data_IF_353279223360
#
_entry.id   IF_353279223360
#
_cell.length_a   1.000
_cell.length_b   1.000
_cell.length_c   1.000
_cell.angle_alpha   90.00
_cell.angle_beta   90.00
_cell.angle_gamma   90.00
#
_symmetry.space_group_name_H-M   'P 1'
#
loop_
_entity.id
_entity.type
_entity.pdbx_description
1 polymer ?
#
# COMPACT_ATOMS: atom_id res chain seq x y z
N UNK A 1 -39.86 -1.02 -1.35
CA UNK A 1 -39.60 -1.54 0.07
C UNK A 1 -37.88 -1.80 0.35
N UNK A 2 -37.40 -0.93 0.76
CA UNK A 2 -36.14 -1.37 1.17
C UNK A 2 -35.89 -2.39 2.05
N UNK A 3 -35.74 -3.81 1.77
CA UNK A 3 -35.49 -4.72 2.72
C UNK A 3 -34.34 -4.62 3.30
N UNK A 4 -34.32 -4.55 4.97
CA UNK A 4 -32.85 -4.33 5.54
C UNK A 4 -32.26 -5.38 5.66
N UNK A 5 -31.07 -5.64 5.61
CA UNK A 5 -30.02 -6.81 5.46
C UNK A 5 -30.63 -8.12 7.06
N UNK A 6 -30.75 -7.20 7.93
CA UNK A 6 -31.57 -7.70 8.92
C UNK A 6 -32.78 -8.67 8.84
N UNK A 7 -33.69 -8.03 7.98
CA UNK A 7 -34.94 -8.74 7.39
C UNK A 7 -34.96 -9.68 6.57
N UNK A 8 -33.60 -9.48 5.47
CA UNK A 8 -33.13 -10.66 4.50
C UNK A 8 -33.02 -11.81 5.04
N UNK A 9 -31.90 -11.27 6.24
CA UNK A 9 -31.34 -12.46 6.90
C UNK A 9 -31.86 -13.18 7.74
N UNK A 10 -33.06 -12.79 8.21
CA UNK A 10 -33.84 -13.27 9.42
C UNK A 10 -35.02 -14.17 8.08
N UNK A 11 -35.22 -13.87 6.90
CA UNK A 11 -36.05 -14.40 6.37
C UNK A 11 -35.64 -15.86 5.25
N UNK A 12 -34.04 -15.57 5.06
CA UNK A 12 -32.86 -17.01 4.46
C UNK A 12 -32.76 -17.99 6.04
N UNK A 13 -33.07 -16.91 7.19
CA UNK A 13 -32.51 -18.20 8.35
C UNK A 13 -34.10 -19.20 8.36
N UNK A 14 -34.96 -19.17 7.72
CA UNK A 14 -35.99 -20.14 7.60
C UNK A 14 -35.88 -21.53 7.43
N UNK A 15 -35.85 -22.55 8.46
CA UNK A 15 -35.43 -23.50 8.07
C UNK A 15 -35.71 -23.97 6.32
N UNK A 16 -37.26 -23.88 6.19
CA UNK A 16 -37.81 -24.38 4.66
C UNK A 16 -37.70 -23.68 3.89
N UNK A 17 -36.54 -22.62 4.05
CA UNK A 17 -36.13 -21.97 2.81
C UNK A 17 -34.54 -22.07 2.52
N UNK A 18 -34.14 -22.71 3.22
CA UNK A 18 -32.69 -22.87 3.47
C UNK A 18 -32.34 -24.46 2.80
N UNK A 19 -32.32 -24.40 1.43
CA UNK A 19 -32.40 -25.48 0.50
C UNK A 19 -31.01 -25.37 -0.53
N UNK A 20 -30.12 -24.10 -0.41
CA UNK A 20 -28.75 -23.50 -1.42
C UNK A 20 -28.30 -22.87 -0.38
N UNK A 21 -27.15 -22.21 -1.50
CA UNK A 21 -25.94 -21.08 -0.59
C UNK A 21 -26.78 -20.34 -1.15
N UNK A 22 -26.46 -19.29 -0.22
CA UNK A 22 -26.23 -18.27 -0.87
C UNK A 22 -25.62 -17.06 -0.82
N UNK A 23 -25.14 -16.32 -1.65
CA UNK A 23 -24.36 -14.80 -1.66
C UNK A 23 -25.30 -13.32 -1.19
N UNK A 24 -25.04 -12.90 -0.30
CA UNK A 24 -24.98 -11.93 -0.09
C UNK A 24 -24.35 -10.41 -0.03
N UNK A 25 -24.40 -9.65 -0.89
CA UNK A 25 -23.01 -9.13 -1.85
C UNK A 25 -23.89 -7.61 -1.46
N UNK A 26 -22.33 -6.79 -0.72
CA UNK A 26 -22.80 -5.24 -0.59
C UNK A 26 -21.45 -4.63 -1.18
N UNK A 27 -21.82 -3.07 -1.50
CA UNK A 27 -20.73 -2.80 -2.55
C UNK A 27 -20.34 -1.20 -1.90
N UNK A 28 -19.86 -0.50 -2.14
CA UNK A 28 -19.93 0.81 -1.70
C UNK A 28 -19.59 1.82 -2.59
N UNK A 29 -19.60 1.32 -4.08
CA UNK A 29 -19.93 2.07 -4.75
C UNK A 29 -21.51 1.71 -5.57
N UNK A 30 -22.42 2.20 -5.87
CA UNK A 30 -23.92 2.27 -6.84
C UNK A 30 -23.83 2.80 -7.78
N UNK A 31 -24.09 1.91 -9.18
CA UNK A 31 -24.05 2.31 -10.24
C UNK A 31 -25.22 1.36 -10.91
N UNK A 32 -25.62 1.64 -11.98
CA UNK A 32 -26.82 0.93 -12.79
C UNK A 32 -26.78 -0.43 -13.56
N UNK A 33 -25.30 -0.77 -13.45
CA UNK A 33 -24.86 -2.05 -14.29
C UNK A 33 -25.04 -3.16 -12.78
N UNK A 34 -25.26 -4.57 -13.64
CA UNK A 34 -26.21 -5.75 -13.18
C UNK A 34 -24.34 -5.98 -12.42
N UNK A 35 -24.42 -6.83 -12.06
CA UNK A 35 -23.41 -7.35 -11.19
C UNK A 35 -23.68 -9.26 -11.18
N UNK A 36 -22.18 -9.62 -11.77
CA UNK A 36 -22.27 -11.44 -12.17
C UNK A 36 -21.01 -11.56 -11.01
N UNK A 37 -21.54 -13.12 -10.66
CA UNK A 37 -20.53 -14.08 -10.29
C UNK A 37 -19.82 -14.72 -11.84
N UNK A 38 -18.42 -14.80 -11.38
CA UNK A 38 -17.59 -15.23 -12.20
C UNK A 38 -16.78 -15.95 -11.75
N UNK A 39 -16.54 -17.59 -11.60
CA UNK A 39 -16.38 -18.47 -11.37
C UNK A 39 -15.60 -20.14 -11.84
N UNK A 40 -14.91 -21.07 -10.88
CA UNK A 40 -14.70 -22.14 -11.67
C UNK A 40 -15.83 -23.39 -12.08
N UNK A 41 -17.72 -22.62 -11.53
CA UNK A 41 -18.67 -23.28 -11.81
C UNK A 41 -19.22 -22.72 -12.84
N UNK A 42 -18.40 -21.76 -13.85
CA UNK A 42 -19.40 -21.60 -14.98
C UNK A 42 -18.01 -20.73 -16.06
N UNK A 43 -17.15 -22.02 -15.58
CA UNK A 43 -15.70 -21.61 -16.66
C UNK A 43 -15.34 -20.12 -16.69
N UNK A 44 -15.49 -19.29 -15.60
CA UNK A 44 -14.72 -17.87 -15.35
C UNK A 44 -15.74 -16.73 -16.52
N UNK A 45 -16.86 -17.39 -16.54
CA UNK A 45 -17.76 -16.14 -18.13
C UNK A 45 -18.13 -14.82 -17.02
N UNK A 46 -17.72 -13.70 -17.49
CA UNK A 46 -18.17 -12.92 -16.38
C UNK A 46 -19.37 -12.02 -17.08
N UNK A 47 -20.26 -12.57 -18.23
CA UNK A 47 -21.74 -12.36 -18.39
C UNK A 47 -22.46 -13.14 -19.03
N UNK A 48 -22.94 -14.31 -17.71
CA UNK A 48 -23.45 -15.44 -17.69
C UNK A 48 -24.72 -15.21 -17.11
N UNK A 49 -25.66 -14.95 -17.47
CA UNK A 49 -26.76 -14.66 -17.10
C UNK A 49 -27.44 -15.11 -15.72
N UNK A 50 -26.97 -16.50 -16.08
CA UNK A 50 -27.46 -17.65 -14.63
C UNK A 50 -26.81 -17.14 -13.30
N UNK A 51 -26.05 -16.76 -13.82
CA UNK A 51 -25.20 -16.16 -12.13
C UNK A 51 -24.54 -14.54 -12.70
N UNK A 52 -26.27 -14.17 -12.94
CA UNK A 52 -26.47 -12.27 -12.70
C UNK A 52 -27.01 -12.56 -11.28
N UNK A 53 -26.25 -11.43 -10.48
CA UNK A 53 -26.86 -10.96 -8.95
C UNK A 53 -28.37 -10.22 -9.35
N UNK A 54 -29.61 -10.37 -8.18
CA UNK A 54 -30.45 -9.77 -8.19
C UNK A 54 -30.09 -8.44 -7.86
N UNK A 55 -30.56 -7.34 -7.65
CA UNK A 55 -30.35 -6.61 -6.91
C UNK A 55 -31.55 -6.44 -5.76
N UNK A 56 -31.51 -5.61 -4.38
CA UNK A 56 -32.45 -5.92 -3.36
C UNK A 56 -32.69 -4.84 -2.63
N UNK A 57 -31.26 -4.24 -3.43
CA UNK A 57 -31.75 -2.56 -2.15
C UNK A 57 -30.40 -1.90 -2.41
N UNK A 58 -30.17 -0.76 -2.14
CA UNK A 58 -29.21 0.63 -2.53
C UNK A 58 -28.25 -0.68 -2.11
N UNK A 59 -26.97 -0.81 -3.24
CA UNK A 59 -25.99 -1.27 -3.08
C UNK A 59 -25.69 -2.82 -1.82
N UNK A 60 -27.23 -3.60 -2.70
CA UNK A 60 -27.04 -4.70 -2.03
C UNK A 60 -27.81 -5.75 -2.91
N UNK A 61 -27.11 -7.11 -3.26
CA UNK A 61 -27.86 -7.88 -4.01
C UNK A 61 -27.64 -8.89 -3.67
N UNK A 62 -28.52 -10.14 -3.84
CA UNK A 62 -27.82 -11.60 -3.80
C UNK A 62 -27.91 -12.71 -4.80
N UNK A 63 -27.46 -13.76 -4.40
CA UNK A 63 -27.17 -14.79 -5.07
C UNK A 63 -27.89 -16.11 -4.77
N UNK A 64 -28.68 -17.04 -4.99
CA UNK A 64 -29.03 -18.07 -4.66
C UNK A 64 -28.49 -19.55 -5.66
N UNK A 65 -27.47 -20.18 -5.46
CA UNK A 65 -26.91 -21.61 -5.73
C UNK A 65 -27.98 -22.35 -5.49
N UNK A 66 -28.13 -23.14 -6.63
CA UNK A 66 -29.56 -24.00 -6.28
C UNK A 66 -28.82 -25.20 -5.90
N UNK A 67 -29.31 -26.03 -5.24
CA UNK A 67 -28.78 -27.41 -4.63
C UNK A 67 -28.31 -28.80 -5.63
N UNK A 68 -29.39 -28.50 -6.64
CA UNK A 68 -29.52 -29.54 -7.87
C UNK A 68 -28.77 -29.66 -9.33
N UNK A 69 -27.35 -28.19 -9.11
CA UNK A 69 -26.54 -28.36 -9.55
C UNK A 69 -24.99 -29.26 -9.29
N UNK A 70 -24.58 -29.84 -10.35
CA UNK A 70 -23.13 -30.24 -10.28
C UNK A 70 -22.02 -29.38 -9.80
N UNK A 71 -22.13 -28.37 -8.81
CA UNK A 71 -20.76 -27.62 -8.82
C UNK A 71 -19.60 -27.95 -8.20
N UNK A 72 -18.48 -27.61 -8.22
CA UNK A 72 -17.13 -27.96 -7.49
C UNK A 72 -17.43 -27.46 -5.65
N UNK A 73 -16.59 -28.62 -5.42
CA UNK A 73 -17.10 -29.07 -3.57
C UNK A 73 -16.54 -27.38 -3.41
N UNK A 74 -15.84 -26.52 -4.05
CA UNK A 74 -15.30 -25.56 -3.49
C UNK A 74 -15.54 -24.66 -4.21
N UNK A 75 -16.09 -23.57 -4.65
CA UNK A 75 -16.56 -22.52 -5.21
C UNK A 75 -14.93 -21.53 -5.04
N UNK A 76 -14.16 -21.59 -6.30
CA UNK A 76 -13.65 -19.87 -6.87
C UNK A 76 -14.38 -18.79 -7.33
N UNK A 77 -14.42 -17.52 -7.04
CA UNK A 77 -14.97 -16.59 -7.44
C UNK A 77 -14.86 -15.80 -7.54
N UNK A 78 -15.25 -14.48 -8.50
CA UNK A 78 -15.16 -13.00 -8.35
C UNK A 78 -16.29 -12.30 -8.89
N UNK A 79 -16.48 -11.05 -8.35
CA UNK A 79 -17.61 -10.07 -8.63
C UNK A 79 -17.14 -9.14 -9.84
N UNK A 80 -18.22 -9.32 -10.76
CA UNK A 80 -17.92 -8.52 -12.28
C UNK A 80 -19.04 -7.34 -12.72
N UNK A 81 -18.98 -6.56 -13.01
CA UNK A 81 -19.81 -5.89 -13.59
C UNK A 81 -20.18 -5.78 -15.51
N UNK A 82 -19.65 -7.29 -15.62
CA UNK A 82 -20.16 -7.92 -16.97
C UNK A 82 -18.86 -8.37 -17.76
N UNK A 83 -17.70 -7.65 -17.72
CA UNK A 83 -16.08 -8.07 -18.10
C UNK A 83 -15.12 -7.55 -17.07
N UNK A 84 -14.41 -8.30 -17.41
CA UNK A 84 -12.87 -8.71 -16.87
C UNK A 84 -12.34 -6.81 -16.70
N UNK A 85 -12.46 -6.25 -17.55
CA UNK A 85 -11.78 -4.98 -17.24
C UNK A 85 -12.90 -4.15 -16.37
N UNK A 86 -13.76 -4.60 -15.78
CA UNK A 86 -14.49 -4.21 -14.87
C UNK A 86 -14.72 -5.02 -13.54
N UNK A 87 -13.91 -5.69 -13.14
CA UNK A 87 -13.22 -6.43 -12.19
C UNK A 87 -13.47 -6.08 -11.00
N UNK A 88 -14.04 -6.58 -9.92
CA UNK A 88 -13.65 -6.37 -8.38
C UNK A 88 -12.46 -5.99 -7.95
N UNK A 89 -11.92 -4.70 -6.79
CA UNK A 89 -10.51 -4.31 -6.45
C UNK A 89 -10.85 -4.10 -5.08
N UNK A 90 -9.64 -3.60 -4.99
CA UNK A 90 -9.98 -3.05 -2.97
C UNK A 90 -10.27 -1.95 -3.43
N UNK A 91 -10.19 -1.20 -2.18
CA UNK A 91 -10.38 -0.03 -1.25
C UNK A 91 -9.10 0.89 -1.71
N UNK A 92 -7.76 0.53 -2.28
CA UNK A 92 -7.02 0.88 -3.08
C UNK A 92 -6.39 0.40 -3.98
N UNK A 93 -7.53 0.29 -5.00
CA UNK A 93 -7.52 -0.11 -6.55
C UNK A 93 -6.73 -1.31 -6.83
N UNK A 94 -6.27 -2.22 -5.89
CA UNK A 94 -5.53 -3.86 -6.19
C UNK A 94 -6.40 -4.15 -6.28
N UNK A 95 -5.92 -5.39 -7.06
CA UNK A 95 -6.13 -6.68 -7.26
C UNK A 95 -6.84 -7.67 -6.37
N UNK A 96 -7.82 -8.07 -5.77
CA UNK A 96 -8.21 -9.01 -5.02
C UNK A 96 -8.02 -10.32 -5.29
N UNK A 97 -7.84 -11.42 -4.59
CA UNK A 97 -7.29 -12.93 -4.63
C UNK A 97 -8.83 -13.44 -5.06
N UNK A 98 -9.08 -14.50 -5.66
CA UNK A 98 -10.14 -15.16 -6.11
C UNK A 98 -11.05 -15.56 -4.34
N UNK A 99 -12.37 -15.14 -4.47
CA UNK A 99 -12.99 -15.60 -3.06
C UNK A 99 -13.14 -17.15 -3.26
N UNK A 100 -13.35 -17.45 -1.75
CA UNK A 100 -13.87 -19.15 -1.81
C UNK A 100 -14.67 -19.14 -0.91
N UNK A 101 -15.79 -20.22 -0.95
CA UNK A 101 -16.71 -20.68 -0.23
C UNK A 101 -16.46 -22.36 -0.65
N UNK A 102 -17.33 -22.92 0.38
CA UNK A 102 -17.58 -24.31 -0.12
C UNK A 102 -19.69 -24.36 -0.35
N UNK A 103 -19.49 -25.45 -1.71
CA UNK A 103 -20.73 -25.41 -2.00
C UNK A 103 -22.00 -26.41 -0.86
N UNK A 104 -22.02 -26.01 0.09
CA UNK A 104 -23.71 -26.38 0.61
C UNK A 104 -24.11 -25.10 1.15
N UNK A 105 -24.77 -25.54 1.88
CA UNK A 105 -26.21 -24.53 2.42
C UNK A 105 -25.45 -23.81 3.27
N UNK A 106 -26.45 -22.22 3.57
CA UNK A 106 -25.40 -21.59 4.33
C UNK A 106 -25.90 -19.88 3.55
N UNK A 107 -25.33 -19.10 4.00
CA UNK A 107 -25.17 -18.09 4.23
C UNK A 107 -24.01 -17.13 3.96
N UNK A 108 -22.98 -16.95 2.55
CA UNK A 108 -22.09 -16.04 2.80
C UNK A 108 -22.31 -14.69 1.87
N UNK A 109 -20.87 -13.96 3.01
CA UNK A 109 -21.55 -12.00 3.17
C UNK A 109 -20.51 -11.55 2.48
N UNK A 110 -20.36 -11.24 1.44
CA UNK A 110 -19.44 -10.61 0.45
C UNK A 110 -19.84 -8.86 0.53
N UNK A 111 -18.17 -8.41 0.55
CA UNK A 111 -18.09 -6.87 0.14
C UNK A 111 -17.15 -6.64 -0.97
N UNK A 112 -17.41 -5.87 -1.82
CA UNK A 112 -16.49 -5.45 -2.88
C UNK A 112 -16.66 -3.46 -2.63
N UNK A 113 -15.44 -2.97 -2.41
CA UNK A 113 -14.72 -1.59 -2.17
C UNK A 113 -15.03 -1.60 -3.62
N UNK A 114 -14.30 -1.35 -4.46
CA UNK A 114 -14.30 -0.58 -5.88
C UNK A 114 -14.57 -2.08 -6.92
N UNK A 115 -14.58 -1.09 -7.94
CA UNK A 115 -14.84 -1.83 -9.71
C UNK A 115 -14.10 -1.25 -10.31
N UNK A 116 -13.24 -2.00 -11.10
CA UNK A 116 -12.55 -1.42 -12.25
C UNK A 116 -13.09 -0.50 -13.19
N UNK A 117 -12.60 0.28 -13.65
CA UNK A 117 -13.59 1.22 -15.16
C UNK A 117 -12.49 1.08 -16.24
N UNK A 118 -13.10 0.09 -17.46
CA UNK A 118 -12.02 -0.19 -18.82
C UNK A 118 -10.36 -0.39 -18.08
N UNK A 119 -10.30 -1.46 -17.71
CA UNK A 119 -8.90 -2.09 -16.86
C UNK A 119 -8.06 -1.28 -16.00
N UNK A 120 -9.09 -0.14 -15.92
CA UNK A 120 -8.31 1.10 -15.31
C UNK A 120 -9.02 0.81 -13.42
N UNK A 121 -7.86 0.80 -12.56
CA UNK A 121 -8.66 1.21 -11.27
C UNK A 121 -8.73 2.61 -10.41
N UNK A 122 -8.64 3.39 -11.78
CA UNK A 122 -8.60 5.26 -11.56
C UNK A 122 -8.90 6.11 -12.90
N UNK A 123 -9.48 7.05 -12.71
CA UNK A 123 -9.23 7.69 -14.00
C UNK A 123 -7.99 8.83 -14.32
N UNK A 124 -7.80 8.82 -15.38
CA UNK A 124 -6.15 9.32 -15.82
C UNK A 124 -6.02 10.52 -15.37
N UNK A 125 -7.38 11.12 -15.30
CA UNK A 125 -6.95 12.90 -14.87
C UNK A 125 -6.47 12.85 -13.24
N UNK A 126 -6.47 12.00 -13.14
CA UNK A 126 -6.20 12.34 -11.13
C UNK A 126 -4.32 11.48 -11.26
N UNK A 127 -3.92 10.91 -12.29
CA UNK A 127 -2.43 11.06 -12.15
C UNK A 127 -1.72 12.04 -11.44
N UNK A 128 -0.21 11.91 -10.99
CA UNK A 128 0.18 13.01 -10.34
C UNK A 128 1.38 13.78 -11.74
N UNK A 129 1.44 14.94 -10.95
CA UNK A 129 2.48 15.70 -12.28
C UNK A 129 3.43 14.80 -12.03
N UNK A 130 4.66 14.16 -12.93
CA UNK A 130 5.99 13.71 -12.36
C UNK A 130 6.55 14.85 -13.22
N UNK A 131 7.09 14.93 -12.00
CA UNK A 131 8.73 16.27 -12.33
C UNK A 131 9.71 16.40 -12.46
N UNK A 132 10.48 16.09 -13.10
CA UNK A 132 12.13 15.77 -13.02
C UNK A 132 12.43 17.35 -12.06
N UNK A 133 13.45 17.57 -11.19
CA UNK A 133 13.93 18.43 -10.32
C UNK A 133 15.45 18.82 -10.67
N UNK A 134 16.02 17.72 -10.94
CA UNK A 134 17.02 17.44 -11.47
C UNK A 134 17.72 16.47 -12.11
N UNK A 135 18.20 15.87 -12.97
CA UNK A 135 19.30 15.05 -13.00
C UNK A 135 20.88 14.94 -12.86
N UNK A 136 21.74 15.40 -12.53
CA UNK A 136 22.50 15.89 -11.55
C UNK A 136 22.55 16.62 -10.05
N UNK A 137 21.24 16.51 -9.20
CA UNK A 137 21.38 16.86 -7.74
C UNK A 137 22.66 16.92 -7.17
N UNK A 138 23.10 17.73 -6.81
CA UNK A 138 24.23 17.86 -5.91
C UNK A 138 24.01 17.12 -4.58
N UNK A 139 25.27 16.01 -4.12
CA UNK A 139 25.44 15.62 -3.09
C UNK A 139 26.98 15.94 -2.39
N UNK A 140 26.94 17.26 -1.90
CA UNK A 140 27.94 18.01 -1.46
C UNK A 140 28.97 16.73 -0.35
N UNK A 141 27.95 15.95 0.72
CA UNK A 141 28.12 15.14 1.45
C UNK A 141 28.94 13.77 0.81
N UNK A 142 28.90 13.02 -0.04
CA UNK A 142 29.06 12.53 -0.98
C UNK A 142 29.94 12.89 -2.26
N UNK A 143 30.32 13.92 -2.75
CA UNK A 143 30.50 14.47 -3.47
C UNK A 143 30.41 13.68 -5.06
N UNK A 144 29.09 13.63 -5.36
CA UNK A 144 28.36 13.27 -6.39
C UNK A 144 27.15 14.01 -7.19
N UNK A 145 26.67 13.42 -7.88
CA UNK A 145 25.43 14.03 -8.50
C UNK A 145 24.37 12.85 -8.78
N UNK A 146 22.69 13.20 -8.34
CA UNK A 146 21.95 12.24 -8.45
C UNK A 146 20.73 12.99 -9.11
N UNK A 147 19.88 12.10 -10.11
CA UNK A 147 18.37 12.47 -10.96
C UNK A 147 17.83 11.91 -9.37
N UNK A 148 17.06 13.72 -9.08
CA UNK A 148 15.85 13.18 -8.37
C UNK A 148 14.50 13.90 -9.17
N UNK A 149 13.33 12.98 -8.42
CA UNK A 149 11.95 13.34 -9.06
C UNK A 149 10.84 13.78 -7.92
N UNK A 150 9.97 14.58 -8.58
CA UNK A 150 9.00 14.79 -7.41
C UNK A 150 7.50 14.22 -8.10
N UNK A 151 7.02 13.88 -7.88
CA UNK A 151 5.29 13.71 -7.80
C UNK A 151 4.24 14.11 -6.95
N UNK A 152 3.26 15.21 -7.91
CA UNK A 152 2.77 16.35 -7.28
C UNK A 152 1.38 15.98 -7.49
N UNK A 153 0.60 16.00 -6.87
CA UNK A 153 -0.62 15.90 -7.00
C UNK A 153 -1.37 16.53 -7.97
N UNK A 154 -2.09 16.06 -9.25
CA UNK A 154 -2.54 16.16 -9.68
C UNK A 154 -3.48 17.55 -10.31
N UNK A 155 -3.95 18.10 -9.15
CA UNK A 155 -4.57 19.32 -9.17
C UNK A 155 -3.37 20.30 -8.22
N UNK A 156 -1.86 20.02 -8.55
CA UNK A 156 -0.86 20.69 -7.93
C UNK A 156 -0.83 22.02 -8.13
N UNK A 157 -0.98 22.64 -9.62
CA UNK A 157 -0.96 24.01 -10.15
C UNK A 157 -2.10 24.65 -10.08
N UNK A 158 -3.42 24.17 -9.85
CA UNK A 158 -4.40 24.64 -9.72
C UNK A 158 -5.13 25.04 -8.09
N UNK A 159 -4.26 24.60 -7.13
CA UNK A 159 -3.95 25.03 -5.73
C UNK A 159 -2.98 25.44 -5.01
N UNK A 160 -3.95 25.98 -4.05
CA UNK A 160 -3.05 26.71 -2.88
C UNK A 160 -2.05 25.69 -1.58
N UNK A 161 -2.94 24.62 -1.15
CA UNK A 161 -3.18 23.61 -0.70
C UNK A 161 -1.09 23.29 -0.80
N UNK A 162 -0.50 23.25 1.10
CA UNK A 162 0.21 22.19 1.49
C UNK A 162 0.00 21.11 1.37
N UNK A 163 1.31 20.22 0.82
CA UNK A 163 1.12 18.80 0.98
C UNK A 163 1.95 18.29 1.63
N UNK A 164 1.58 17.55 3.14
CA UNK A 164 3.06 16.10 3.52
C UNK A 164 3.62 15.77 2.41
N UNK A 165 4.66 15.23 2.90
CA UNK A 165 6.26 14.39 1.68
C UNK A 165 6.54 13.34 2.51
N UNK A 166 6.73 12.41 1.61
CA UNK A 166 7.54 11.14 1.64
C UNK A 166 8.29 11.24 0.72
N UNK A 167 9.83 10.88 1.06
CA UNK A 167 11.13 10.71 0.44
C UNK A 167 11.63 9.08 0.07
N UNK A 168 11.62 8.52 -0.86
CA UNK A 168 11.77 7.07 -1.22
C UNK A 168 12.69 7.09 -2.31
N UNK A 169 13.35 6.18 -1.58
CA UNK A 169 14.08 5.61 -2.02
C UNK A 169 14.02 4.76 -3.52
N UNK A 170 15.15 4.21 -4.79
CA UNK A 170 15.26 3.47 -5.25
C UNK A 170 14.05 4.25 -6.78
N UNK A 171 14.20 5.41 -6.49
CA UNK A 171 13.31 6.04 -7.89
C UNK A 171 13.30 5.21 -9.16
N UNK A 172 14.00 4.67 -9.69
CA UNK A 172 14.27 3.98 -10.72
C UNK A 172 13.09 2.97 -10.97
N UNK A 173 12.70 2.22 -9.29
CA UNK A 173 11.43 1.16 -9.56
C UNK A 173 10.30 1.48 -8.80
N UNK A 174 10.09 2.78 -8.86
CA UNK A 174 8.57 3.61 -8.32
C UNK A 174 7.46 4.22 -9.56
N UNK A 175 7.92 3.91 -10.65
CA UNK A 175 6.75 4.66 -11.44
C UNK A 175 7.51 4.54 -13.25
N UNK A 176 8.85 3.95 -13.37
CA UNK A 176 9.15 3.85 -14.40
C UNK A 176 8.77 2.01 -14.99
N UNK A 177 7.61 2.32 -15.77
CA UNK A 177 7.59 1.26 -16.89
C UNK A 177 8.51 0.12 -17.13
N UNK A 178 9.90 0.19 -16.90
CA UNK A 178 10.42 -0.27 -18.09
C UNK A 178 11.68 -0.41 -17.14
N UNK A 179 11.53 -0.16 -15.82
CA UNK A 179 12.50 -0.66 -14.40
C UNK A 179 12.92 -2.16 -14.58
N UNK A 180 14.51 -2.47 -14.48
CA UNK A 180 14.59 -3.83 -14.43
C UNK A 180 14.15 -5.19 -13.45
N UNK A 181 13.49 -4.54 -12.26
CA UNK A 181 13.18 -5.59 -11.21
C UNK A 181 11.66 -5.06 -10.85
N UNK A 182 10.98 -4.21 -12.00
CA UNK A 182 9.34 -4.44 -11.64
C UNK A 182 9.55 -2.89 -11.32
N UNK A 183 8.19 -2.66 -11.20
CA UNK A 183 7.62 -0.74 -10.43
C UNK A 183 6.80 -1.09 -9.82
N UNK A 184 6.84 -0.15 -8.86
CA UNK A 184 5.53 0.13 -7.78
C UNK A 184 4.30 0.80 -8.23
N UNK A 185 4.54 1.52 -9.10
CA UNK A 185 3.24 2.09 -9.98
C UNK A 185 3.17 3.43 -9.43
N UNK A 186 3.47 3.60 -8.34
CA UNK A 186 2.83 4.92 -7.07
C UNK A 186 2.21 5.76 -7.65
N UNK A 187 2.74 6.06 -8.95
CA UNK A 187 1.66 7.06 -9.93
C UNK A 187 0.35 7.17 -9.79
N UNK A 188 0.07 5.45 -10.31
CA UNK A 188 -0.99 4.84 -10.51
C UNK A 188 -1.87 5.14 -9.00
N UNK A 189 -1.15 4.52 -8.08
CA UNK A 189 -1.55 4.54 -6.66
C UNK A 189 -2.02 5.72 -6.38
N UNK A 190 -1.09 6.41 -6.47
CA UNK A 190 -1.99 8.24 -6.12
C UNK A 190 -2.50 8.66 -6.76
N UNK A 191 -3.22 8.17 -7.49
CA UNK A 191 -4.02 8.53 -8.91
C UNK A 191 -5.46 7.80 -8.16
N UNK A 192 -5.38 6.83 -7.42
CA UNK A 192 -6.25 5.67 -7.23
C UNK A 192 -6.61 6.76 -5.77
N UNK A 193 -5.96 7.10 -4.90
CA UNK A 193 -5.46 7.79 -3.39
C UNK A 193 -6.05 9.47 -3.80
N UNK A 194 -6.05 9.70 -4.80
CA UNK A 194 -6.81 11.24 -4.95
C UNK A 194 -8.45 11.32 -5.34
N UNK A 195 -8.73 10.01 -6.18
CA UNK A 195 -10.14 10.04 -6.73
C UNK A 195 -10.83 9.68 -5.63
N UNK A 196 -10.15 8.79 -4.67
CA UNK A 196 -11.30 8.25 -3.71
C UNK A 196 -11.12 8.78 -2.80
N UNK A 197 -10.59 10.16 -2.82
CA UNK A 197 -10.07 11.18 -1.65
C UNK A 197 -9.59 10.23 -0.29
N UNK A 198 -8.94 9.70 -0.73
CA UNK A 198 -8.30 9.07 0.75
C UNK A 198 -6.94 10.52 1.22
N UNK A 199 -6.22 10.70 0.58
CA UNK A 199 -5.51 12.07 0.45
C UNK A 199 -4.37 12.44 -0.36
N UNK A 200 -3.94 13.39 -0.44
CA UNK A 200 -2.92 14.28 -1.16
C UNK A 200 -1.28 14.20 -0.48
N UNK A 201 -0.60 14.05 -1.48
CA UNK A 201 0.87 13.61 -1.11
C UNK A 201 1.80 14.00 -2.27
N UNK A 202 3.01 15.06 -1.58
CA UNK A 202 4.05 14.54 -2.60
C UNK A 202 5.01 13.93 -2.10
N UNK A 203 5.26 13.35 -3.25
CA UNK A 203 6.91 12.20 -3.07
C UNK A 203 7.85 13.08 -3.94
N UNK A 204 8.78 12.28 -3.38
CA UNK A 204 10.14 12.67 -3.67
C UNK A 204 10.67 11.86 -3.45
N UNK A 205 11.51 11.38 -5.06
CA UNK A 205 11.62 9.80 -5.35
C UNK A 205 13.15 10.49 -5.66
N UNK A 206 14.30 9.43 -5.43
CA UNK A 206 16.28 9.54 -5.21
C UNK A 206 16.07 8.67 -5.63
N UNK A 207 17.05 8.44 -7.08
CA UNK A 207 17.23 7.49 -7.98
C UNK A 207 18.53 6.99 -6.91
N UNK A 208 18.84 5.45 -7.10
CA UNK A 208 20.31 5.09 -6.52
C UNK A 208 21.39 5.14 -7.52
N UNK A 209 22.46 4.85 -6.50
CA UNK A 209 23.93 5.11 -7.23
C UNK A 209 24.09 3.66 -8.05
N UNK A 210 23.36 3.46 -8.67
CA UNK A 210 23.68 1.76 -9.49
C UNK A 210 24.52 0.88 -8.88
N UNK A 211 25.25 0.97 -9.22
CA UNK A 211 26.66 0.00 -8.39
C UNK A 211 27.20 0.53 -7.08
N UNK A 212 26.99 1.37 -6.58
CA UNK A 212 27.34 1.86 -5.43
C UNK A 212 26.51 2.00 -4.60
N UNK A 213 25.25 1.99 -4.91
CA UNK A 213 23.78 1.62 -4.28
C UNK A 213 24.62 1.13 -2.56
N UNK A 214 24.13 -0.14 -3.04
CA UNK A 214 24.39 -0.82 -1.89
C UNK A 214 25.90 -0.13 -0.26
N UNK A 215 26.78 0.44 -1.10
CA UNK A 215 27.91 1.47 -0.52
C UNK A 215 27.00 2.56 0.19
N UNK A 216 26.60 3.25 -0.29
CA UNK A 216 25.78 4.69 -0.23
C UNK A 216 24.14 4.05 0.50
N UNK A 217 23.96 3.07 0.98
CA UNK A 217 22.50 2.56 1.69
C UNK A 217 22.99 1.84 3.42
N UNK A 218 24.71 1.30 3.32
CA UNK A 218 24.71 0.74 4.23
C UNK A 218 25.50 1.91 5.09
N UNK A 219 24.52 1.95 6.47
CA UNK A 219 25.50 2.62 7.33
C UNK A 219 26.10 2.41 8.10
N UNK A 220 27.62 2.64 8.35
CA UNK A 220 28.84 2.36 8.71
C UNK A 220 29.18 0.75 8.38
N UNK A 221 30.07 0.56 9.46
CA UNK A 221 31.05 -1.07 9.00
C UNK A 221 30.11 -2.56 9.58
N UNK A 222 29.48 -2.98 8.34
CA UNK A 222 28.70 -3.90 8.66
C UNK A 222 29.27 -5.19 7.70
N UNK A 223 28.65 -6.26 7.79
CA UNK A 223 28.88 -7.35 7.28
C UNK A 223 29.48 -6.92 5.31
N UNK A 224 28.73 -6.41 4.64
CA UNK A 224 28.79 -6.20 3.58
C UNK A 224 29.77 -4.70 3.53
N UNK A 225 31.15 -4.74 4.42
CA UNK A 225 31.82 -3.61 4.89
C UNK A 225 31.53 -2.00 5.05
N UNK A 226 32.56 -1.18 5.00
CA UNK A 226 32.64 -0.12 5.49
C UNK A 226 31.37 1.01 4.25
N UNK A 227 30.67 1.00 4.27
CA UNK A 227 29.60 2.19 4.13
C UNK A 227 29.66 3.52 4.17
N UNK A 228 28.68 4.17 3.32
CA UNK A 228 28.50 5.73 3.22
C UNK A 228 27.10 6.45 3.49
N UNK A 229 26.56 5.40 4.19
CA UNK A 229 24.69 5.98 4.82
C UNK A 229 24.59 7.05 5.49
N UNK A 230 25.91 7.22 6.23
CA UNK A 230 25.46 8.63 6.91
C UNK A 230 25.42 9.85 7.07
N UNK A 231 26.30 9.49 5.20
CA UNK A 231 26.60 10.84 4.53
C UNK A 231 25.33 10.64 3.55
N UNK A 232 24.86 9.78 2.73
CA UNK A 232 23.88 9.98 2.33
C UNK A 232 22.19 10.16 3.19
N UNK A 233 22.03 9.66 4.33
CA UNK A 233 21.04 10.13 5.30
C UNK A 233 21.46 11.96 6.01
N UNK A 234 22.52 12.44 5.90
CA UNK A 234 23.27 13.74 5.77
C UNK A 234 22.76 14.12 4.86
N UNK A 235 22.69 14.04 3.64
CA UNK A 235 22.49 14.48 2.14
C UNK A 235 20.85 14.37 1.85
N UNK A 236 19.90 13.62 2.53
CA UNK A 236 18.24 13.70 2.14
C UNK A 236 18.08 14.81 3.14
N UNK A 237 18.81 14.62 4.48
CA UNK A 237 18.31 15.66 5.46
C UNK A 237 18.41 17.15 5.57
N UNK A 238 20.18 17.55 5.04
CA UNK A 238 20.27 18.63 5.15
C UNK A 238 20.93 19.47 3.92
N UNK A 239 20.30 18.87 2.82
CA UNK A 239 20.26 19.39 1.72
C UNK A 239 19.07 18.99 1.07
N UNK A 240 18.46 17.99 0.28
CA UNK A 240 17.16 17.69 -0.55
C UNK A 240 16.27 18.35 0.61
N UNK A 241 16.28 17.68 1.70
CA UNK A 241 14.77 18.48 2.84
C UNK A 241 14.90 20.09 2.05
N UNK A 242 15.71 20.76 2.53
CA UNK A 242 15.48 22.04 2.38
C UNK A 242 15.27 22.72 1.12
N UNK A 243 15.93 22.44 0.43
CA UNK A 243 15.66 22.21 -1.32
C UNK A 243 14.29 22.27 -1.48
N UNK A 244 13.40 21.07 -1.22
CA UNK A 244 12.57 20.89 -0.99
C UNK A 244 11.27 21.45 -0.74
N UNK A 245 11.24 21.86 0.85
CA UNK A 245 10.82 23.24 1.44
C UNK A 245 10.55 24.64 0.89
N UNK A 246 11.89 24.89 0.67
CA UNK A 246 11.73 25.94 -0.65
C UNK A 246 11.31 26.48 -2.05
N UNK A 247 10.62 24.97 -2.64
CA UNK A 247 10.41 25.03 -4.02
C UNK A 247 9.16 24.24 -4.28
N UNK A 248 8.72 23.82 -3.43
CA UNK A 248 7.33 23.22 -3.19
C UNK A 248 6.41 23.49 -1.72
N UNK A 249 5.43 23.34 -2.15
CA UNK A 249 4.18 23.59 -1.31
C UNK A 249 3.99 22.60 -0.45
N UNK A 250 5.23 22.62 0.72
CA UNK A 250 5.58 21.35 1.89
C UNK A 250 4.72 21.87 2.89
N UNK A 251 4.22 20.58 3.96
CA UNK A 251 4.22 21.16 5.02
C UNK A 251 5.56 20.28 6.02
N UNK A 252 6.20 21.42 6.25
CA UNK A 252 7.39 21.50 6.61
C UNK A 252 7.80 20.77 7.98
N UNK A 253 6.81 20.41 8.51
CA UNK A 253 7.00 19.57 10.44
C UNK A 253 7.34 18.12 10.07
N UNK A 254 7.77 17.97 11.03
CA UNK A 254 7.69 16.30 11.00
C UNK A 254 6.97 15.45 11.27
N UNK A 255 5.75 15.73 11.47
CA UNK A 255 4.65 15.08 11.12
C UNK A 255 4.09 14.75 10.02
N UNK A 256 4.47 15.37 9.26
CA UNK A 256 4.05 15.97 7.64
C UNK A 256 5.40 15.37 6.68
N UNK A 257 6.03 14.98 7.68
CA UNK A 257 7.38 14.54 6.67
C UNK A 257 7.93 12.84 6.97
N UNK A 258 7.79 12.22 5.85
CA UNK A 258 8.05 10.47 5.77
C UNK A 258 9.33 10.52 5.27
N UNK A 259 10.17 9.04 5.35
CA UNK A 259 10.85 8.74 4.30
C UNK A 259 10.77 7.21 4.40
N UNK A 260 11.43 6.52 3.27
CA UNK A 260 10.67 5.02 3.33
C UNK A 260 11.68 4.55 1.88
N UNK A 261 11.33 3.03 1.81
CA UNK A 261 11.84 2.33 0.73
C UNK A 261 11.60 0.98 0.64
N UNK A 262 12.11 -0.01 0.10
CA UNK A 262 12.34 -1.73 0.18
C UNK A 262 13.69 -1.97 0.43
N UNK A 263 13.69 -3.13 0.95
CA UNK A 263 15.43 -3.87 1.28
C UNK A 263 16.23 -2.78 2.04
N UNK A 264 17.38 -2.39 0.96
CA UNK A 264 18.61 -1.83 1.40
C UNK A 264 17.64 -0.19 1.52
N UNK A 265 17.17 -0.13 1.04
CA UNK A 265 16.26 2.01 1.13
C UNK A 265 15.57 1.48 2.31
N UNK A 266 14.92 0.50 2.72
CA UNK A 266 14.07 0.64 3.61
C UNK A 266 15.29 0.47 5.24
N UNK A 267 16.69 -0.23 5.16
CA UNK A 267 17.79 -0.22 6.33
C UNK A 267 17.72 1.50 6.01
N UNK A 268 17.88 1.74 5.01
CA UNK A 268 18.81 3.48 5.26
C UNK A 268 17.56 4.59 5.50
N UNK A 269 16.45 3.82 5.46
CA UNK A 269 15.75 4.78 5.87
C UNK A 269 14.47 4.31 7.22
N UNK A 270 15.72 3.47 7.92
CA UNK A 270 15.27 3.27 9.45
C UNK A 270 16.06 4.20 9.93
N UNK A 271 17.69 3.85 9.75
CA UNK A 271 18.43 4.98 9.64
C UNK A 271 18.22 6.48 10.24
N UNK A 272 17.77 6.81 8.76
CA UNK A 272 17.27 8.19 9.14
C UNK A 272 16.55 8.21 9.80
N UNK A 273 15.32 8.33 9.99
CA UNK A 273 14.33 8.02 10.96
C UNK A 273 15.28 7.82 12.51
N UNK A 274 15.62 7.05 12.68
CA UNK A 274 16.60 7.10 14.45
C UNK A 274 17.69 7.56 14.47
N UNK A 275 18.30 8.23 13.22
CA UNK A 275 19.13 9.33 13.56
C UNK A 275 18.31 10.73 13.69
N UNK A 276 17.33 11.24 12.86
CA UNK A 276 16.81 12.45 13.06
C UNK A 276 15.35 12.42 12.72
N UNK A 277 15.13 12.01 14.60
CA UNK A 277 13.69 11.89 14.63
C UNK A 277 13.08 13.47 14.88
N UNK A 278 13.69 14.26 15.06
CA UNK A 278 13.30 15.38 14.99
C UNK A 278 12.43 15.78 13.76
N UNK A 279 12.99 15.35 12.60
CA UNK A 279 12.74 15.52 10.85
C UNK A 279 12.09 14.56 10.28
N UNK A 280 12.17 13.33 10.74
CA UNK A 280 11.21 12.10 10.30
C UNK A 280 9.61 11.95 11.06
N UNK A 281 8.81 12.19 11.11
CA UNK A 281 7.32 11.83 11.49
C UNK A 281 7.11 10.39 10.94
N UNK A 282 7.40 10.14 10.36
CA UNK A 282 6.48 9.32 9.30
C UNK A 282 7.72 7.91 8.45
N UNK A 283 7.84 7.08 9.37
CA UNK A 283 8.62 5.96 8.30
C UNK A 283 7.91 4.93 7.45
N UNK A 284 8.03 4.34 6.11
CA UNK A 284 7.39 3.47 5.58
C UNK A 284 8.95 2.41 5.04
N UNK A 285 8.54 1.54 6.00
CA UNK A 285 9.50 0.33 5.38
C UNK A 285 9.06 -0.68 5.23
N UNK A 286 9.81 -1.73 4.35
CA UNK A 286 9.34 -2.38 3.34
C UNK A 286 10.17 -3.33 3.21
N UNK A 287 10.34 -4.58 3.54
CA UNK A 287 10.91 -5.77 3.88
C UNK A 287 12.76 -5.33 3.95
N UNK A 288 12.94 -4.23 4.82
CA UNK A 288 14.43 -3.91 5.09
C UNK A 288 15.36 -5.15 5.46
N UNK A 289 16.53 -4.67 4.71
CA UNK A 289 17.74 -5.74 4.57
C UNK A 289 18.63 -5.66 6.28
N UNK A 290 17.51 -6.31 7.19
CA UNK A 290 18.05 -6.30 8.64
C UNK A 290 18.84 -6.76 9.01
N UNK A 291 19.29 -8.18 7.81
CA UNK A 291 20.54 -9.09 8.13
C UNK A 291 21.38 -8.29 7.64
N UNK A 292 21.55 -7.51 7.31
CA UNK A 292 22.94 -6.40 7.05
C UNK A 292 23.71 -6.00 8.36
N UNK A 293 22.85 -5.57 9.01
CA UNK A 293 22.93 -5.17 10.86
C UNK A 293 22.14 -6.03 11.92
N UNK A 294 22.69 -7.28 12.13
CA UNK A 294 21.95 -8.20 13.17
C UNK A 294 21.53 -7.52 14.22
N UNK A 295 22.33 -6.62 14.67
CA UNK A 295 22.62 -6.28 16.02
C UNK A 295 22.66 -4.73 15.91
N UNK A 296 21.04 -4.20 15.36
CA UNK A 296 20.35 -2.76 15.36
C UNK A 296 20.54 -2.26 16.94
N UNK A 297 21.46 -1.44 17.10
CA UNK A 297 21.26 -0.84 18.47
C UNK A 297 20.63 0.44 18.26
N UNK A 298 19.37 0.54 18.72
CA UNK A 298 17.97 1.96 18.70
C UNK A 298 18.78 2.65 19.93
N UNK A 299 18.91 3.95 19.95
CA UNK A 299 19.41 4.99 21.42
C UNK A 299 18.24 5.43 21.71
N UNK A 300 17.59 5.38 22.91
CA UNK A 300 16.43 5.97 23.22
C UNK A 300 16.61 7.27 23.77
N UNK A 301 17.92 8.02 23.73
CA UNK A 301 18.28 9.25 24.18
C UNK A 301 17.52 10.07 23.03
N UNK A 302 17.82 9.77 22.14
CA UNK A 302 16.90 10.42 20.81
C UNK A 302 15.45 10.71 20.84
N UNK A 303 14.56 9.41 21.19
CA UNK A 303 13.44 9.09 20.93
C UNK A 303 12.69 10.03 22.00
N UNK A 304 12.87 11.18 22.72
CA UNK A 304 12.32 11.98 23.30
C UNK A 304 11.16 12.76 22.45
N UNK A 305 11.01 12.32 21.00
CA UNK A 305 9.99 13.39 20.00
C UNK A 305 8.85 11.78 19.79
N UNK A 306 7.88 12.37 20.84
CA UNK A 306 7.06 11.11 21.13
C UNK A 306 6.28 10.01 20.09
N UNK A 307 5.82 10.90 19.03
CA UNK A 307 5.14 10.75 17.74
C UNK A 307 5.71 9.94 16.23
N UNK A 308 6.43 9.37 16.36
CA UNK A 308 7.17 8.29 15.07
C UNK A 308 6.07 7.86 14.53
N UNK A 309 4.95 8.03 13.78
CA UNK A 309 4.31 6.80 13.27
C UNK A 309 5.21 5.27 12.34
N UNK A 310 5.19 4.29 12.17
CA UNK A 310 6.22 3.51 11.62
C UNK A 310 5.18 2.31 11.21
N UNK A 311 5.38 2.33 9.66
CA UNK A 311 4.41 1.39 9.00
C UNK A 311 5.99 0.22 8.26
N UNK A 312 5.79 -0.98 9.03
CA UNK A 312 6.60 -2.33 8.57
C UNK A 312 5.98 -2.97 7.47
N UNK A 313 6.77 -3.63 6.69
CA UNK A 313 5.65 -4.64 5.91
C UNK A 313 7.05 -5.97 5.68
N UNK A 314 6.41 -7.20 5.74
CA UNK A 314 7.19 -7.91 5.10
C UNK A 314 6.40 -9.41 4.67
N UNK A 315 6.93 -9.68 3.33
CA UNK A 315 6.97 -11.10 3.19
C UNK A 315 6.95 -12.33 3.47
N UNK A 316 6.01 -13.70 3.75
CA UNK A 316 6.39 -14.81 3.95
C UNK A 316 6.74 -15.81 3.38
N UNK A 317 7.13 -15.51 2.27
CA UNK A 317 8.37 -16.24 0.80
C UNK A 317 9.33 -15.29 0.38
N UNK A 318 9.74 -14.23 1.09
CA UNK A 318 10.73 -14.02 1.23
C UNK A 318 12.32 -14.33 1.19
N UNK A 319 12.02 -14.91 2.45
CA UNK A 319 13.00 -16.14 2.80
C UNK A 319 12.53 -16.13 4.55
N UNK A 320 13.59 -17.54 4.59
CA UNK A 320 13.15 -18.05 5.87
C UNK A 320 12.98 -17.35 7.06
N UNK A 321 13.55 -15.74 7.01
CA UNK A 321 14.12 -15.22 8.31
C UNK A 321 13.54 -14.35 8.71
N UNK A 322 12.67 -13.24 7.69
CA UNK A 322 12.11 -12.49 6.85
C UNK A 322 11.30 -12.05 8.26
N UNK A 323 10.59 -12.41 8.34
CA UNK A 323 8.98 -12.33 9.11
C UNK A 323 9.54 -12.60 11.04
N UNK A 324 10.71 -12.89 11.17
CA UNK A 324 11.05 -13.13 12.51
C UNK A 324 12.57 -11.99 12.63
N UNK A 325 13.14 -11.25 11.46
CA UNK A 325 13.95 -10.08 12.04
C UNK A 325 13.11 -9.04 11.86
N UNK A 326 11.51 -8.97 11.19
CA UNK A 326 10.75 -7.68 10.92
C UNK A 326 10.06 -7.46 12.54
N UNK A 327 9.74 -8.57 13.10
CA UNK A 327 8.62 -8.74 14.66
C UNK A 327 10.18 -8.45 15.93
N UNK A 328 11.39 -9.02 15.41
CA UNK A 328 12.34 -8.60 16.16
C UNK A 328 12.83 -6.99 16.15
N UNK A 329 12.68 -6.71 15.34
CA UNK A 329 13.18 -5.00 15.19
C UNK A 329 12.00 -4.27 15.33
N UNK A 330 10.21 -4.50 15.44
CA UNK A 330 9.44 -3.84 15.85
C UNK A 330 9.59 -3.94 17.72
N UNK A 331 9.90 -4.99 18.35
CA UNK A 331 9.92 -5.25 19.43
C UNK A 331 11.24 -4.58 20.32
N UNK A 332 12.30 -4.49 19.46
CA UNK A 332 13.13 -3.42 19.93
C UNK A 332 12.81 -2.26 19.86
N UNK A 333 12.26 -1.38 18.78
CA UNK A 333 11.23 -0.57 18.87
C UNK A 333 10.75 0.28 20.22
N UNK A 334 9.98 -0.88 20.10
CA UNK A 334 9.23 -0.77 21.55
C UNK A 334 9.92 -1.01 23.08
N UNK A 335 10.91 -2.16 23.14
CA UNK A 335 11.74 -2.04 24.14
C UNK A 335 12.71 -0.94 24.51
N UNK A 336 13.58 -0.62 23.61
CA UNK A 336 14.42 0.92 23.30
C UNK A 336 13.56 2.05 23.87
N UNK A 337 12.09 1.92 24.14
CA UNK A 337 11.58 3.43 24.30
C UNK A 337 11.21 4.49 23.03
N UNK A 338 11.91 4.17 21.92
CA UNK A 338 11.78 4.58 20.80
C UNK A 338 10.20 5.22 20.29
N UNK A 339 9.10 4.16 20.07
CA UNK A 339 8.23 4.39 20.04
C UNK A 339 7.61 3.58 21.47
N UNK A 340 6.79 4.84 22.08
CA UNK A 340 5.99 4.62 23.12
C UNK A 340 5.02 4.15 23.72
N UNK A 341 4.09 4.36 22.13
CA UNK A 341 2.88 4.37 22.32
C UNK A 341 2.37 3.50 21.22
N UNK A 342 2.57 1.75 20.96
CA UNK A 342 2.54 0.70 20.20
C UNK A 342 1.26 0.92 19.20
N UNK A 343 0.36 1.23 19.26
CA UNK A 343 -0.67 2.00 18.23
C UNK A 343 0.38 2.69 16.93
N UNK A 344 1.12 3.80 17.10
CA UNK A 344 2.05 3.96 16.75
C UNK A 344 3.01 3.29 15.13
N UNK A 345 3.20 1.80 15.62
CA UNK A 345 3.73 1.36 14.85
C UNK A 345 2.30 -0.28 14.43
N UNK A 346 2.64 0.30 12.96
CA UNK A 346 1.67 -1.10 11.94
C UNK A 346 2.98 -1.97 11.48
N UNK A 347 2.55 -3.46 11.44
CA UNK A 347 3.10 -4.48 11.04
C UNK A 347 2.53 -5.22 9.73
N UNK A 348 2.51 -5.26 8.87
CA UNK A 348 1.70 -6.16 7.83
C UNK A 348 2.73 -6.90 7.51
N UNK A 349 2.23 -8.33 7.03
CA UNK A 349 2.14 -9.37 7.04
C UNK A 349 1.76 -10.35 6.05
N UNK A 350 2.31 -9.99 4.63
CA UNK A 350 1.58 -11.02 3.36
C UNK A 350 2.33 -12.52 3.67
N UNK A 351 1.53 -13.64 4.22
CA UNK A 351 1.96 -14.80 3.94
C UNK A 351 2.71 -15.50 2.93
N UNK A 352 2.04 -14.74 1.95
CA UNK A 352 2.63 -15.48 0.22
C UNK A 352 3.16 -14.22 -0.58
N UNK A 353 3.76 -13.31 0.29
CA UNK A 353 4.68 -11.92 -0.31
C UNK A 353 5.62 -12.40 -0.61
N UNK A 354 6.22 -12.33 -1.72
CA UNK A 354 8.07 -12.29 -2.47
C UNK A 354 7.94 -10.80 -1.86
N UNK A 355 9.61 -10.80 -2.15
CA UNK A 355 10.65 -9.60 -2.26
C UNK A 355 11.08 -9.37 -3.59
N UNK A 356 9.74 -8.09 -4.16
CA UNK A 356 9.49 -8.04 -5.41
C UNK A 356 8.50 -6.51 -5.44
N UNK A 357 8.85 -5.97 -6.58
CA UNK A 357 8.06 -4.72 -6.74
C UNK A 357 6.10 -5.39 -6.82
N UNK A 358 6.09 -5.69 -7.19
CA UNK A 358 4.40 -6.06 -7.13
C UNK A 358 3.56 -6.22 -5.49
N UNK A 359 4.63 -6.83 -4.87
CA UNK A 359 3.94 -6.86 -3.45
C UNK A 359 4.21 -5.55 -2.84
N UNK A 360 5.23 -4.65 -2.68
CA UNK A 360 5.44 -3.21 -2.42
C UNK A 360 4.65 -2.37 -2.98
N UNK A 361 4.47 -2.08 -4.43
CA UNK A 361 3.32 -1.58 -4.83
C UNK A 361 1.42 -1.91 -4.90
N UNK A 362 1.56 -2.92 -4.05
CA UNK A 362 0.01 -3.01 -3.48
C UNK A 362 -0.56 -3.30 -1.91
N UNK A 363 1.45 -2.63 -1.32
CA UNK A 363 0.91 -2.27 -0.24
C UNK A 363 1.60 -0.69 0.27
N UNK A 364 1.70 -0.14 -0.50
CA UNK A 364 2.36 1.18 -0.59
C UNK A 364 1.30 2.16 -0.58
N UNK A 365 -0.25 2.20 -0.92
CA UNK A 365 -0.92 2.99 -1.00
C UNK A 365 -1.56 2.71 0.73
N UNK A 366 -1.71 1.63 1.03
CA UNK A 366 -2.16 1.10 2.33
C UNK A 366 -1.13 2.04 3.58
N UNK A 367 0.12 1.71 3.11
CA UNK A 367 1.14 2.87 4.26
C UNK A 367 0.79 3.60 4.29
N UNK A 368 0.85 4.74 3.17
CA UNK A 368 0.65 5.71 2.84
C UNK A 368 -0.78 6.48 3.83
N UNK A 369 -1.68 5.88 3.30
CA UNK A 369 -2.75 6.14 4.39
C UNK A 369 -2.67 6.34 6.18
N UNK A 370 -2.13 4.96 6.33
CA UNK A 370 -1.93 4.79 7.36
C UNK A 370 -0.90 5.78 7.98
N UNK A 371 -0.24 6.32 7.46
CA UNK A 371 0.95 7.33 8.05
C UNK A 371 0.24 8.59 7.94
N UNK A 372 -0.54 8.98 6.88
CA UNK A 372 -0.89 10.76 6.56
C UNK A 372 -2.25 10.59 6.81
N UNK A 373 -3.14 9.91 6.53
CA UNK A 373 -4.71 10.42 6.52
C UNK A 373 -5.65 9.45 7.49
N UNK A 374 -4.83 8.02 7.55
CA UNK A 374 -5.75 7.66 8.76
C UNK A 374 -5.74 8.36 10.66
N UNK A 375 -6.90 9.16 10.19
CA UNK A 375 -7.15 10.17 11.57
C UNK A 375 -8.29 9.54 12.29
N UNK A 376 -8.44 8.24 12.07
CA UNK A 376 -9.46 7.85 13.09
C UNK A 376 -8.18 7.54 14.56
N UNK A 377 -7.80 7.94 15.52
CA UNK A 377 -7.76 7.58 16.54
C UNK A 377 -8.89 6.79 17.46
N UNK A 378 -8.35 5.90 17.24
CA UNK A 378 -9.35 4.71 18.29
C UNK A 378 -9.64 4.99 19.75
#
# INVERSE_FOLDING_TARGET
MNLDITTLIQELNDPILNTGLYIILTTDEDDARPVYISGNFNNWRTQDKEFMMEKIGNNLYHYKFLHDFDYPAELLYKFTKGDWSEVEIDSHGNRTENRSTLAHTGIQKEHVARWRKNWLPFKQSFLPQVQLISDEFEIPQLNKTRKIWALLPHDYDNSSESYPVMYLQDAQNLFNEKAEFGNWEIDKKLAVMSEYKIGKIIIIAIEHAEEDRIKEYNVGKTVLGKGQGKKYIRFVTDTLKPFVDSNFRTKKEREFTGIGGSSMGGLVSIFSGLRNPEVYGKLMIFSPSLWVVPELKINPKKANTADTKIYLYAGGDESKTMIEHIKSFKDNLISSEFVKDKSKINLSINRQGKHSETYWSDEFPKAIEWLFFNTKES
#
